data_IF_567398115646
#
_entry.id   IF_567398115646
#
_cell.length_a   1.000
_cell.length_b   1.000
_cell.length_c   1.000
_cell.angle_alpha   90.00
_cell.angle_beta   90.00
_cell.angle_gamma   90.00
#
_symmetry.space_group_name_H-M   'P 1'
#
loop_
_entity.id
_entity.type
_entity.pdbx_description
1 polymer ?
#
# COMPACT_ATOMS: atom_id res chain seq x y z
N UNK A 1 13.93 14.34 25.93
CA UNK A 1 14.11 13.41 24.79
C UNK A 1 15.09 13.82 24.27
N UNK A 2 16.53 13.17 24.11
CA UNK A 2 17.44 13.85 23.10
C UNK A 2 17.68 12.77 21.78
N UNK A 3 17.45 13.64 20.85
CA UNK A 3 18.05 12.25 19.28
C UNK A 3 19.28 12.44 19.04
N UNK A 4 19.59 11.81 18.64
CA UNK A 4 21.45 11.61 18.52
C UNK A 4 21.20 10.78 16.68
N UNK A 5 21.54 11.54 15.53
CA UNK A 5 21.62 11.17 14.48
C UNK A 5 22.76 10.81 13.59
N UNK A 6 22.57 9.55 13.31
CA UNK A 6 23.86 8.73 13.11
C UNK A 6 23.74 8.44 11.02
N UNK A 7 24.85 9.04 10.33
CA UNK A 7 24.91 8.95 9.10
C UNK A 7 25.53 7.76 8.88
N UNK A 8 25.75 6.51 8.40
CA UNK A 8 25.53 5.21 8.33
C UNK A 8 25.50 5.22 6.65
N UNK A 9 26.91 4.95 6.34
CA UNK A 9 27.24 4.99 4.62
C UNK A 9 25.94 4.09 3.76
N UNK A 10 25.29 2.92 4.50
CA UNK A 10 24.64 2.06 4.04
C UNK A 10 23.43 1.74 5.01
N UNK A 11 22.11 2.00 5.14
CA UNK A 11 21.00 1.79 6.14
C UNK A 11 20.95 0.32 5.36
N UNK A 12 20.68 -0.29 6.28
CA UNK A 12 19.72 -1.96 6.07
C UNK A 12 18.77 -1.54 7.02
N UNK A 13 17.36 -1.04 6.43
CA UNK A 13 16.45 -1.38 7.19
C UNK A 13 15.11 -1.88 6.84
N UNK A 14 15.05 -3.22 7.57
CA UNK A 14 13.36 -4.04 7.72
C UNK A 14 12.39 -3.19 8.17
N UNK A 15 11.19 -3.56 6.70
CA UNK A 15 9.77 -2.90 7.25
C UNK A 15 9.09 -4.23 8.02
N UNK A 16 8.44 -3.73 9.10
CA UNK A 16 7.61 -5.02 8.95
C UNK A 16 6.10 -3.99 9.15
N UNK A 17 4.98 -4.31 9.26
CA UNK A 17 3.55 -3.82 9.18
C UNK A 17 2.96 -5.06 9.87
N UNK A 18 1.69 -4.42 10.49
CA UNK A 18 0.45 -5.36 10.90
C UNK A 18 -0.40 -4.33 10.42
N UNK A 19 -1.79 -5.39 10.01
CA UNK A 19 -2.86 -5.52 9.33
C UNK A 19 -3.89 -5.59 10.48
N UNK A 20 -4.98 -4.95 10.41
CA UNK A 20 -6.15 -5.50 10.87
C UNK A 20 -7.14 -6.16 9.94
N UNK A 21 -7.93 -7.61 10.22
CA UNK A 21 -8.40 -8.38 9.24
C UNK A 21 -9.32 -7.32 8.69
N UNK A 22 -9.94 -7.06 9.80
CA UNK A 22 -11.58 -5.96 9.19
C UNK A 22 -10.75 -4.79 7.91
N UNK A 23 -9.71 -4.42 8.08
CA UNK A 23 -9.22 -3.17 7.41
C UNK A 23 -8.92 -4.57 5.81
N UNK A 24 -7.76 -5.24 5.83
CA UNK A 24 -8.14 -6.21 4.68
C UNK A 24 -8.72 -7.03 4.07
N UNK A 25 -10.23 -7.02 4.51
CA UNK A 25 -11.04 -7.27 3.83
C UNK A 25 -11.86 -6.20 3.19
N UNK A 26 -12.39 -4.87 3.74
CA UNK A 26 -12.40 -3.81 3.55
C UNK A 26 -11.55 -3.19 2.04
N UNK A 27 -10.47 -3.24 1.91
CA UNK A 27 -9.20 -3.71 1.27
C UNK A 27 -9.61 -3.95 0.12
N UNK A 28 -10.01 -4.95 0.31
CA UNK A 28 -9.93 -5.87 -0.89
C UNK A 28 -11.47 -5.71 -1.57
N UNK A 29 -12.91 -5.56 -1.32
CA UNK A 29 -13.91 -4.84 -1.64
C UNK A 29 -13.74 -4.24 -2.23
N UNK A 30 -13.26 -3.06 -1.76
CA UNK A 30 -12.72 -1.10 -2.57
C UNK A 30 -11.43 -2.04 -3.88
N UNK A 31 -10.63 -2.76 -3.49
CA UNK A 31 -9.47 -2.76 -4.71
C UNK A 31 -10.72 -3.76 -6.00
N UNK A 32 -11.68 -4.64 -5.56
CA UNK A 32 -12.70 -4.96 -6.69
C UNK A 32 -12.98 -4.33 -7.36
N UNK A 33 -13.41 -3.31 -6.68
CA UNK A 33 -14.30 -2.25 -6.87
C UNK A 33 -13.40 -1.26 -7.77
N UNK A 34 -12.39 -0.49 -7.61
CA UNK A 34 -11.27 -0.08 -8.11
C UNK A 34 -11.04 -1.06 -9.99
N UNK A 35 -10.69 -2.55 -10.29
CA UNK A 35 -10.24 -2.95 -10.97
C UNK A 35 -11.56 -3.08 -11.82
N UNK A 36 -12.99 -3.29 -10.97
CA UNK A 36 -14.18 -3.38 -12.37
C UNK A 36 -14.43 -1.67 -12.85
N UNK A 37 -14.12 -0.57 -11.95
CA UNK A 37 -13.77 0.76 -12.85
C UNK A 37 -13.01 0.82 -14.09
N UNK A 38 -12.04 0.38 -13.49
CA UNK A 38 -10.77 0.76 -14.78
C UNK A 38 -11.13 -0.21 -15.79
N UNK A 39 -11.39 -1.46 -15.95
CA UNK A 39 -12.11 -2.70 -17.08
C UNK A 39 -13.46 -1.39 -17.64
N UNK A 40 -14.31 -1.25 -16.94
CA UNK A 40 -15.67 -0.52 -17.46
C UNK A 40 -15.05 0.88 -17.90
N UNK A 41 -13.93 1.40 -17.80
CA UNK A 41 -14.02 3.03 -17.82
C UNK A 41 -14.32 3.94 -17.39
N UNK A 42 -14.78 3.44 -16.01
CA UNK A 42 -15.79 4.15 -14.88
C UNK A 42 -14.18 4.68 -13.94
N UNK A 43 -15.32 5.83 -13.45
CA UNK A 43 -14.48 6.49 -12.18
C UNK A 43 -14.25 5.76 -10.97
N UNK A 44 -13.15 5.56 -10.40
CA UNK A 44 -13.31 4.81 -8.85
C UNK A 44 -12.86 5.95 -7.98
N UNK A 45 -13.17 5.71 -6.63
CA UNK A 45 -12.64 6.70 -5.65
C UNK A 45 -11.01 5.88 -5.53
N UNK A 46 -10.23 6.92 -4.57
CA UNK A 46 -8.51 6.41 -4.65
C UNK A 46 -9.03 5.31 -3.43
N UNK A 47 -8.24 4.35 -3.23
CA UNK A 47 -8.21 3.49 -2.27
C UNK A 47 -7.15 3.28 -1.12
N UNK A 48 -7.09 3.24 0.18
CA UNK A 48 -5.89 3.45 1.09
C UNK A 48 -5.75 1.86 1.83
N UNK A 49 -4.59 1.18 2.02
CA UNK A 49 -4.17 0.41 2.92
C UNK A 49 -3.11 0.57 4.11
N UNK A 50 -3.65 1.37 5.11
CA UNK A 50 -2.67 1.65 6.15
C UNK A 50 -2.53 0.60 7.35
N UNK A 51 -1.49 0.13 7.23
CA UNK A 51 -0.82 -0.85 8.66
C UNK A 51 -1.32 0.05 10.33
N UNK A 52 -1.59 -0.93 11.11
CA UNK A 52 -2.47 -0.65 12.44
C UNK A 52 -0.94 0.69 12.69
N UNK A 53 0.18 0.69 12.89
CA UNK A 53 1.26 1.93 13.51
C UNK A 53 1.44 3.01 12.07
N UNK A 54 0.91 2.71 11.13
CA UNK A 54 1.49 3.32 9.81
C UNK A 54 2.33 3.63 9.43
N UNK A 55 2.91 2.76 9.79
CA UNK A 55 4.41 2.27 9.07
C UNK A 55 4.43 2.23 7.66
N UNK A 56 3.20 1.44 7.04
CA UNK A 56 2.85 0.79 5.61
C UNK A 56 1.61 1.96 5.34
N UNK A 57 2.08 2.92 4.57
CA UNK A 57 0.67 3.39 3.45
C UNK A 57 0.77 3.34 2.16
N UNK A 58 0.12 3.13 1.74
CA UNK A 58 -0.20 2.35 0.32
C UNK A 58 -1.84 3.30 -0.04
N UNK A 59 -1.51 4.28 -1.29
CA UNK A 59 -2.74 4.69 -1.70
C UNK A 59 -2.99 4.71 -3.02
N UNK A 60 -3.98 3.82 -3.77
CA UNK A 60 -4.50 3.24 -4.99
C UNK A 60 -4.90 4.29 -5.81
N UNK A 61 -5.02 4.87 -6.96
CA UNK A 61 -5.51 5.83 -7.79
C UNK A 61 -5.92 5.51 -8.90
N UNK A 62 -6.87 6.02 -9.64
CA UNK A 62 -6.92 6.04 -11.21
C UNK A 62 -5.63 6.45 -11.46
N UNK A 63 -4.94 6.05 -12.30
CA UNK A 63 -3.80 6.74 -13.32
C UNK A 63 -4.48 7.58 -14.57
N UNK A 64 -3.38 8.78 -14.65
CA UNK A 64 -4.61 9.69 -16.30
C UNK A 64 -4.40 8.61 -16.86
N UNK A 65 -3.14 7.53 -17.45
CA UNK A 65 -3.16 6.68 -19.01
C UNK A 65 -4.79 5.50 -18.67
N UNK A 66 -5.60 5.33 -19.58
CA UNK A 66 -6.27 3.79 -18.94
C UNK A 66 -5.63 2.62 -19.05
N UNK A 67 -5.95 1.65 -17.97
CA UNK A 67 -5.71 0.97 -18.18
C UNK A 67 -3.90 0.65 -16.63
N UNK A 68 -3.67 2.05 -16.33
CA UNK A 68 -3.13 1.98 -15.50
C UNK A 68 -3.43 2.50 -14.33
N UNK A 69 -2.86 1.57 -12.82
CA UNK A 69 -3.17 2.35 -11.42
C UNK A 69 -2.03 2.98 -10.88
N UNK A 70 -2.34 3.95 -10.61
CA UNK A 70 -1.16 4.57 -9.77
C UNK A 70 -1.26 4.50 -8.11
N UNK A 71 -0.27 4.24 -8.03
CA UNK A 71 0.47 3.74 -6.55
C UNK A 71 1.38 4.77 -5.94
N UNK A 72 0.76 5.42 -4.56
CA UNK A 72 1.63 6.18 -3.72
C UNK A 72 2.50 5.36 -2.59
N UNK A 73 3.13 5.30 -1.71
CA UNK A 73 3.73 4.34 -1.06
C UNK A 73 4.44 5.47 -0.33
N UNK A 74 4.42 5.11 1.13
CA UNK A 74 4.78 5.68 2.11
C UNK A 74 5.29 4.49 3.39
N UNK A 75 6.87 4.35 3.34
CA UNK A 75 7.56 3.31 4.05
C UNK A 75 7.83 4.03 5.53
N UNK A 76 7.70 3.98 6.54
CA UNK A 76 7.85 4.19 7.80
C UNK A 76 8.55 3.07 8.81
N UNK A 77 10.24 2.94 9.21
CA UNK A 77 10.69 1.69 9.67
C UNK A 77 10.20 1.86 10.97
N UNK A 78 9.87 3.13 11.85
CA UNK A 78 9.27 3.15 13.26
C UNK A 78 8.70 4.61 13.32
N UNK A 79 7.80 4.37 14.22
CA UNK A 79 6.20 5.48 14.19
C UNK A 79 7.67 6.95 14.48
N UNK A 80 8.52 7.18 14.95
CA UNK A 80 9.45 8.28 15.75
C UNK A 80 11.04 8.66 14.59
N UNK A 81 10.64 8.00 13.58
CA UNK A 81 11.83 7.94 12.71
C UNK A 81 11.55 8.35 11.00
N UNK A 82 11.26 9.73 11.29
CA UNK A 82 10.60 10.72 10.06
C UNK A 82 11.91 11.35 9.23
N UNK A 83 13.25 10.84 9.49
CA UNK A 83 14.19 11.45 9.00
C UNK A 83 14.75 10.30 7.71
N UNK A 84 14.12 8.94 7.96
CA UNK A 84 14.30 8.06 7.26
C UNK A 84 12.65 6.93 6.26
N UNK A 85 12.18 8.21 6.58
CA UNK A 85 10.66 7.56 5.93
C UNK A 85 10.89 7.83 4.35
N UNK A 86 10.43 6.37 3.47
CA UNK A 86 10.50 6.41 1.94
C UNK A 86 9.25 7.19 1.84
N UNK A 87 8.96 7.86 0.79
CA UNK A 87 7.99 8.08 -0.33
C UNK A 87 8.22 7.90 -1.14
N UNK A 88 7.75 7.74 -2.23
CA UNK A 88 7.67 7.21 -3.50
C UNK A 88 6.42 6.97 -4.24
N UNK A 89 5.97 7.03 -5.61
CA UNK A 89 5.08 6.93 -6.85
C UNK A 89 5.50 6.11 -7.30
N UNK A 90 4.54 5.00 -7.95
CA UNK A 90 4.98 4.59 -9.52
C UNK A 90 3.33 3.99 -10.00
N UNK A 91 3.58 3.74 -11.62
CA UNK A 91 2.09 3.33 -12.12
C UNK A 91 2.01 1.69 -12.41
N UNK A 92 1.37 0.71 -12.19
CA UNK A 92 1.54 -0.34 -12.31
C UNK A 92 -0.08 -0.92 -13.40
N UNK A 93 0.91 -1.97 -14.37
CA UNK A 93 -0.37 -2.11 -15.47
C UNK A 93 -1.78 -2.91 -14.16
N UNK A 94 -2.59 -2.54 -15.27
CA UNK A 94 -4.27 -2.93 -14.17
C UNK A 94 -3.98 -4.92 -14.26
N UNK A 95 -3.31 -5.51 -15.50
CA UNK A 95 -3.12 -6.97 -15.17
C UNK A 95 -2.85 -7.58 -13.99
N UNK A 96 -2.11 -6.29 -13.20
CA UNK A 96 -1.16 -6.97 -12.15
C UNK A 96 -2.31 -6.78 -10.71
N UNK A 97 -3.58 -6.25 -10.80
CA UNK A 97 -4.34 -6.48 -10.06
C UNK A 97 -5.19 -7.33 -9.54
N UNK A 98 -5.42 -8.87 -10.35
CA UNK A 98 -6.16 -9.63 -9.94
C UNK A 98 -4.73 -10.52 -9.00
N UNK A 99 -3.34 -10.75 -9.61
CA UNK A 99 -2.34 -11.41 -9.18
C UNK A 99 -2.31 -10.63 -6.96
N UNK A 100 -2.13 -9.40 -7.05
CA UNK A 100 -2.29 -9.07 -5.99
C UNK A 100 -3.80 -9.00 -4.76
N UNK A 101 -4.86 -9.30 -5.73
CA UNK A 101 -5.88 -9.51 -4.88
C UNK A 101 -6.14 -10.87 -4.30
N UNK A 102 -5.52 -11.95 -5.15
CA UNK A 102 -5.48 -13.49 -4.94
C UNK A 102 -4.58 -13.60 -3.73
N UNK A 103 -3.12 -12.31 -3.65
CA UNK A 103 -2.44 -12.84 -2.37
C UNK A 103 -3.21 -12.12 -1.36
N UNK A 104 -3.72 -11.26 -1.59
CA UNK A 104 -4.57 -10.63 0.05
C UNK A 104 -5.57 -11.66 0.51
N UNK A 105 -6.43 -12.41 -0.51
CA UNK A 105 -7.47 -13.40 -0.10
C UNK A 105 -6.48 -14.53 0.78
N UNK A 106 -5.62 -14.98 0.29
CA UNK A 106 -4.75 -15.81 0.79
C UNK A 106 -3.86 -15.55 2.36
N UNK A 107 -3.42 -14.25 2.55
CA UNK A 107 -3.27 -13.43 3.19
C UNK A 107 -4.16 -13.53 4.41
N UNK A 108 -5.70 -13.16 4.04
CA UNK A 108 -6.68 -13.18 4.93
C UNK A 108 -6.89 -14.32 5.28
N UNK A 109 -7.29 -15.73 4.81
CA UNK A 109 -7.29 -17.08 4.59
C UNK A 109 -6.18 -17.93 6.23
N UNK A 110 -5.28 -17.07 5.86
CA UNK A 110 -4.38 -17.24 6.74
C UNK A 110 -4.60 -17.44 8.58
N UNK A 111 -5.46 -16.53 8.26
CA UNK A 111 -5.94 -16.09 9.93
C UNK A 111 -7.15 -17.14 9.85
N UNK A 112 -8.10 -18.01 9.48
CA UNK A 112 -8.48 -18.87 9.30
C UNK A 112 -8.28 -20.53 9.60
#
# INVERSE_FOLDING_TARGET
MVWVEFSIPVLKTEFAAEFFVCQLEQFRNDKHALHQALKTGGKSKDISLTSAFEQVMLKFHQAHFAGAVGVSMVLKPENHADSITLDDSFDIDESYLPGMLSGLDDIISWQN
#
